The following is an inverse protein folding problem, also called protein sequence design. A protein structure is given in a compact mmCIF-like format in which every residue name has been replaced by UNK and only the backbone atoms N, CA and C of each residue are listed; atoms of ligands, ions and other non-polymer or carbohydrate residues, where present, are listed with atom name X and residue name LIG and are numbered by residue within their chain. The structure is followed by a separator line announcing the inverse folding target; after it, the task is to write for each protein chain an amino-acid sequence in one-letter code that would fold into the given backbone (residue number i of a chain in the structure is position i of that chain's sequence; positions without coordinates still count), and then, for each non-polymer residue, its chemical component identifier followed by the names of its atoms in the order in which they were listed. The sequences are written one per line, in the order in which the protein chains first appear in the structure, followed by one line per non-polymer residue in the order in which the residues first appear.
data_IF_835872341038
#
_entry.id   IF_835872341038
#
_cell.length_a   1.000
_cell.length_b   1.000
_cell.length_c   1.000
_cell.angle_alpha   90.00
_cell.angle_beta   90.00
_cell.angle_gamma   90.00
#
_symmetry.space_group_name_H-M   'P 1'
#
loop_
_entity.id
_entity.type
_entity.pdbx_description
1 polymer ?
#
# COMPACT_ATOMS: atom_id res chain seq x y z
N UNK A 1 -15.94 9.28 16.02
CA UNK A 1 -17.02 7.68 16.11
C UNK A 1 -16.04 7.41 15.12
N UNK A 2 -15.67 6.09 14.72
CA UNK A 2 -15.11 5.48 13.79
C UNK A 2 -15.79 5.05 12.91
N UNK A 3 -17.30 4.83 12.57
CA UNK A 3 -17.84 4.96 11.37
C UNK A 3 -17.96 6.71 10.64
N UNK A 4 -18.02 7.32 11.52
CA UNK A 4 -18.28 8.81 10.48
C UNK A 4 -16.66 9.02 9.83
N UNK A 5 -15.76 8.64 10.57
CA UNK A 5 -13.86 8.59 10.05
C UNK A 5 -14.24 8.04 8.66
N UNK A 6 -14.83 6.82 8.31
CA UNK A 6 -14.35 6.12 7.47
C UNK A 6 -15.85 6.10 5.97
N UNK A 7 -17.22 6.81 6.69
CA UNK A 7 -17.67 7.36 5.78
C UNK A 7 -17.10 8.80 5.05
N UNK A 8 -16.64 9.67 6.06
CA UNK A 8 -15.53 10.62 5.37
C UNK A 8 -14.62 10.59 4.18
N UNK A 9 -13.69 9.32 4.77
CA UNK A 9 -12.85 8.84 3.69
C UNK A 9 -13.38 7.97 2.71
N UNK A 10 -14.79 7.45 2.67
CA UNK A 10 -14.74 6.88 1.30
C UNK A 10 -15.72 8.05 0.40
N UNK A 11 -16.22 9.43 1.25
CA UNK A 11 -17.02 10.23 0.49
C UNK A 11 -16.14 11.07 -0.28
N UNK A 12 -14.65 10.78 0.61
CA UNK A 12 -13.69 11.47 -0.11
C UNK A 12 -12.76 11.06 -1.54
N UNK A 13 -12.76 9.38 -1.36
CA UNK A 13 -12.20 8.99 -2.00
C UNK A 13 -12.79 9.10 -3.61
N UNK A 14 -14.58 8.39 -3.35
CA UNK A 14 -15.63 8.67 -4.50
C UNK A 14 -15.90 10.30 -5.27
N UNK A 15 -15.21 11.10 -4.25
CA UNK A 15 -14.81 12.53 -5.04
C UNK A 15 -13.68 12.72 -5.72
N UNK A 16 -12.52 12.17 -5.16
CA UNK A 16 -11.53 11.93 -6.28
C UNK A 16 -11.29 11.18 -7.70
N UNK A 17 -12.46 10.05 -7.42
CA UNK A 17 -12.66 9.55 -8.85
C UNK A 17 -13.36 10.23 -9.76
N UNK A 18 -14.20 11.38 -9.80
CA UNK A 18 -14.70 12.48 -10.30
C UNK A 18 -14.49 13.92 -10.51
N UNK A 19 -13.38 13.99 -9.41
CA UNK A 19 -12.64 15.25 -9.70
C UNK A 19 -11.24 15.45 -9.25
N UNK A 20 -10.37 16.15 -9.70
CA UNK A 20 -9.07 16.44 -9.23
C UNK A 20 -9.22 17.13 -7.88
N UNK A 21 -8.15 16.37 -6.58
CA UNK A 21 -8.18 17.23 -5.44
C UNK A 21 -8.38 18.18 -4.91
N UNK A 22 -7.60 19.46 -5.73
CA UNK A 22 -7.63 20.69 -5.62
C UNK A 22 -9.45 20.99 -5.85
N UNK A 23 -10.27 20.48 -6.66
CA UNK A 23 -11.33 20.92 -6.51
C UNK A 23 -12.65 19.94 -5.50
N UNK A 24 -12.30 19.51 -5.18
CA UNK A 24 -12.70 18.32 -3.58
C UNK A 24 -12.75 19.44 -2.85
N UNK A 25 -13.80 20.03 -2.25
CA UNK A 25 -14.47 21.02 -1.20
C UNK A 25 -14.55 19.84 0.26
N UNK A 26 -14.05 20.47 1.12
CA UNK A 26 -14.57 19.66 2.66
C UNK A 26 -15.98 20.18 3.15
N UNK A 27 -16.50 20.79 2.24
CA UNK A 27 -18.35 20.79 2.63
C UNK A 27 -18.97 19.94 1.75
N UNK A 28 -18.57 19.84 0.46
CA UNK A 28 -19.42 18.13 -0.19
C UNK A 28 -18.89 17.26 0.35
N UNK A 29 -17.40 16.87 1.07
CA UNK A 29 -17.02 15.93 1.49
C UNK A 29 -18.18 15.17 2.48
N UNK A 30 -18.21 16.30 3.40
CA UNK A 30 -19.41 16.29 4.80
C UNK A 30 -20.38 16.02 4.46
N UNK A 31 -21.24 16.69 3.52
CA UNK A 31 -22.47 16.23 2.56
C UNK A 31 -22.67 14.59 2.02
N UNK A 32 -21.59 14.51 1.43
CA UNK A 32 -21.66 13.03 0.65
C UNK A 32 -21.90 11.93 1.95
N UNK A 33 -21.00 12.41 3.05
CA UNK A 33 -20.90 11.44 4.32
C UNK A 33 -21.89 11.45 5.01
N UNK A 34 -23.51 12.32 5.03
CA UNK A 34 -23.89 12.48 5.90
C UNK A 34 -23.41 13.06 7.07
N UNK A 35 -23.11 13.72 7.52
CA UNK A 35 -21.72 14.15 8.56
C UNK A 35 -22.01 15.85 8.87
N UNK A 36 -22.08 16.53 9.88
CA UNK A 36 -21.83 18.06 10.00
C UNK A 36 -20.01 18.39 9.36
N UNK A 37 -20.22 19.42 8.84
CA UNK A 37 -18.98 19.96 8.37
C UNK A 37 -17.91 20.75 9.71
N UNK A 38 -18.77 20.39 11.05
CA UNK A 38 -18.02 20.51 12.89
C UNK A 38 -17.29 19.17 12.90
N UNK A 39 -18.24 18.14 12.42
CA UNK A 39 -17.57 16.30 12.64
C UNK A 39 -16.04 16.42 11.83
N UNK A 40 -16.37 17.04 10.26
CA UNK A 40 -15.20 16.84 9.61
C UNK A 40 -14.00 17.06 9.94
N UNK A 41 -14.26 18.55 10.41
CA UNK A 41 -12.85 19.34 10.64
C UNK A 41 -12.38 18.77 11.87
N UNK A 42 -13.42 18.10 13.33
CA UNK A 42 -12.83 17.64 14.32
C UNK A 42 -12.28 16.81 14.13
N UNK A 43 -12.65 15.65 13.05
CA UNK A 43 -11.81 14.39 12.55
C UNK A 43 -10.86 14.61 12.11
N UNK A 44 -10.35 15.82 11.10
CA UNK A 44 -9.16 15.94 10.24
C UNK A 44 -8.58 17.05 10.23
N UNK A 45 -9.04 17.80 11.11
CA UNK A 45 -8.93 19.57 11.24
C UNK A 45 -8.77 20.47 10.13
N UNK A 46 -8.09 19.61 8.46
CA UNK A 46 -7.90 20.69 7.50
C UNK A 46 -8.22 19.69 5.91
N UNK A 47 -8.38 20.37 5.36
CA UNK A 47 -8.03 19.18 3.86
C UNK A 47 -6.37 18.19 3.77
N UNK A 48 -5.84 19.27 4.32
CA UNK A 48 -4.63 18.59 4.28
C UNK A 48 -4.18 17.06 4.95
N UNK A 49 -5.02 17.45 6.20
CA UNK A 49 -5.17 16.25 7.23
C UNK A 49 -6.62 15.33 6.80
N UNK A 50 -7.07 16.02 5.72
CA UNK A 50 -7.98 14.68 5.32
C UNK A 50 -7.27 13.79 3.85
N UNK A 51 -6.23 14.27 3.18
CA UNK A 51 -5.53 13.79 2.44
C UNK A 51 -4.33 12.85 3.11
N UNK A 52 -4.06 13.44 4.49
CA UNK A 52 -3.20 12.31 4.91
C UNK A 52 -3.71 11.12 5.49
N UNK A 53 -5.00 11.38 5.51
CA UNK A 53 -5.66 10.00 6.07
C UNK A 53 -6.23 9.24 4.97
N UNK A 54 -6.60 9.70 4.25
CA UNK A 54 -6.94 8.83 2.88
C UNK A 54 -5.51 8.32 2.13
N UNK A 55 -4.72 8.81 1.78
CA UNK A 55 -3.64 8.17 1.42
C UNK A 55 -2.89 7.24 2.57
N UNK A 56 -3.38 7.29 3.98
CA UNK A 56 -2.69 6.32 5.18
C UNK A 56 -3.32 5.19 4.86
N UNK A 57 -4.86 5.59 4.49
CA UNK A 57 -5.93 4.22 4.46
C UNK A 57 -5.72 3.44 3.44
N UNK A 58 -4.96 3.90 2.44
CA UNK A 58 -4.67 3.25 0.80
C UNK A 58 -3.37 2.64 1.16
N UNK A 59 -2.63 3.01 1.94
CA UNK A 59 -1.32 1.90 2.31
C UNK A 59 -1.49 0.87 3.24
N UNK A 60 -2.49 1.15 4.19
CA UNK A 60 -2.79 0.36 4.74
C UNK A 60 -3.56 -0.86 4.33
N UNK A 61 -4.39 -0.68 3.70
CA UNK A 61 -5.03 -1.51 2.39
C UNK A 61 -4.23 -2.27 1.48
N UNK A 62 -3.40 -1.17 1.08
CA UNK A 62 -2.43 -2.26 0.02
C UNK A 62 -2.02 -3.10 0.58
N UNK A 63 -1.35 -2.56 1.72
CA UNK A 63 0.06 -3.54 2.64
C UNK A 63 -0.98 -5.36 3.34
N UNK A 64 -2.17 -5.02 3.57
CA UNK A 64 -3.17 -5.97 4.20
C UNK A 64 -3.39 -6.68 2.74
N UNK A 65 -3.62 -6.14 1.76
CA UNK A 65 -3.55 -6.62 0.05
C UNK A 65 -2.26 -7.73 -0.38
N UNK A 66 -1.00 -6.64 0.01
CA UNK A 66 0.07 -7.59 0.22
C UNK A 66 -0.20 -8.95 0.61
N UNK A 67 -0.25 -9.17 1.97
CA UNK A 67 -0.47 -9.93 2.84
C UNK A 67 -1.29 -10.70 2.82
N UNK A 68 -2.44 -10.86 2.28
CA UNK A 68 -3.73 -11.71 1.13
C UNK A 68 -2.72 -12.18 0.15
N UNK A 69 -2.00 -11.70 -0.59
CA UNK A 69 -1.47 -12.38 -1.93
C UNK A 69 -0.38 -13.11 -1.68
N UNK A 70 0.30 -13.26 -0.14
CA UNK A 70 1.53 -14.05 0.03
C UNK A 70 1.01 -14.99 1.19
N UNK A 71 -0.30 -15.00 1.41
CA UNK A 71 -1.16 -15.96 2.06
C UNK A 71 -1.39 -17.44 0.90
N UNK A 72 -2.10 -16.95 -0.20
CA UNK A 72 -2.17 -17.24 -1.05
C UNK A 72 -4.13 -17.91 -1.14
N UNK A 73 -4.46 -18.80 -2.38
CA UNK A 73 -5.49 -19.45 -1.55
C UNK A 73 -5.64 -20.11 -0.66
N UNK A 74 -6.51 -19.66 0.31
CA UNK A 74 -6.20 -21.04 1.61
C UNK A 74 -6.99 -22.48 1.36
N UNK A 75 -6.89 -23.34 -0.05
CA UNK A 75 -7.51 -24.33 0.07
C UNK A 75 -6.52 -25.47 0.66
N UNK A 76 -7.13 -25.97 1.99
CA UNK A 76 -6.58 -26.66 2.43
C UNK A 76 -5.81 -28.10 1.94
N UNK A 77 -6.54 -28.51 0.45
CA UNK A 77 -5.84 -29.13 -0.43
C UNK A 77 -5.08 -29.36 -1.04
N UNK A 78 -4.57 -28.06 -1.51
CA UNK A 78 -3.46 -27.36 -2.18
C UNK A 78 -2.40 -27.59 -1.62
N UNK A 79 -1.55 -28.39 -1.00
CA UNK A 79 0.18 -28.25 -0.56
C UNK A 79 0.64 -27.06 -0.46
N UNK A 80 1.81 -26.99 0.73
CA UNK A 80 2.53 -25.79 0.70
C UNK A 80 2.71 -25.28 -0.66
N UNK A 81 2.52 -24.02 -1.02
CA UNK A 81 2.93 -23.70 -2.71
C UNK A 81 3.87 -22.99 -2.09
N UNK A 82 4.95 -23.11 -3.53
CA UNK A 82 6.20 -22.74 -3.54
C UNK A 82 6.09 -20.77 -3.23
N UNK A 83 7.02 -20.59 -1.91
CA UNK A 83 7.57 -19.87 -2.00
C UNK A 83 7.68 -18.49 -3.15
N UNK A 84 8.03 -19.33 -4.03
CA UNK A 84 8.37 -18.39 -5.77
C UNK A 84 7.14 -18.01 -6.51
N UNK A 85 6.13 -19.16 -6.25
CA UNK A 85 4.93 -18.79 -6.93
C UNK A 85 3.90 -17.37 -5.82
N UNK A 86 4.31 -17.56 -4.90
CA UNK A 86 3.62 -16.75 -4.02
C UNK A 86 4.26 -15.19 -4.31
N UNK A 87 5.48 -15.13 -4.15
CA UNK A 87 6.07 -13.68 -4.69
C UNK A 87 6.21 -13.19 -5.50
N UNK A 88 5.75 -14.15 -6.73
CA UNK A 88 4.87 -13.87 -8.87
C UNK A 88 3.68 -13.37 -8.34
N UNK A 89 2.91 -14.19 -7.20
CA UNK A 89 1.15 -13.23 -7.69
C UNK A 89 1.03 -12.63 -6.83
N UNK A 90 2.27 -12.21 -6.25
CA UNK A 90 2.28 -11.25 -5.44
C UNK A 90 2.61 -10.19 -5.92
N UNK A 91 3.54 -10.13 -6.80
CA UNK A 91 3.88 -9.07 -8.23
C UNK A 91 2.86 -8.75 -8.55
N UNK A 92 2.23 -9.56 -8.98
CA UNK A 92 1.05 -8.89 -10.07
C UNK A 92 0.05 -8.64 -9.27
N UNK A 93 -0.35 -9.07 -8.47
CA UNK A 93 -1.36 -8.21 -7.27
C UNK A 93 -0.84 -7.07 -7.04
N UNK A 94 0.22 -6.58 -7.08
CA UNK A 94 0.75 -5.39 -6.34
C UNK A 94 0.72 -4.88 -8.17
N UNK A 95 1.01 -4.64 -9.04
CA UNK A 95 0.62 -4.05 -10.47
C UNK A 95 -0.44 -3.89 -10.66
N UNK A 96 -1.57 -4.98 -10.41
CA UNK A 96 -2.66 -4.75 -10.65
C UNK A 96 -3.33 -3.60 -9.73
N UNK A 97 -2.79 -3.53 -8.43
CA UNK A 97 -3.40 -2.75 -7.69
C UNK A 97 -2.72 -1.63 -7.83
N UNK A 98 -1.67 -0.70 -8.28
CA UNK A 98 -1.32 0.11 -8.39
C UNK A 98 -2.18 0.13 -10.16
N UNK A 99 -2.04 -0.34 -10.78
CA UNK A 99 -2.87 0.07 -12.11
C UNK A 99 -4.23 0.25 -12.08
N UNK A 100 -4.89 -0.06 -10.90
CA UNK A 100 -6.17 0.06 -10.11
C UNK A 100 -6.68 1.24 -9.68
N UNK A 101 -5.57 2.23 -8.89
CA UNK A 101 -5.77 2.75 -8.05
C UNK A 101 -4.03 3.95 -8.24
N UNK A 102 -5.03 5.09 -8.54
CA UNK A 102 -3.55 5.63 -9.02
C UNK A 102 -3.25 6.39 -7.62
N UNK A 103 -3.79 6.67 -6.06
CA UNK A 103 -3.00 6.64 -5.02
C UNK A 103 -1.96 6.21 -4.86
N UNK A 104 -2.48 4.37 -4.43
CA UNK A 104 -1.52 3.37 -4.81
C UNK A 104 -0.27 3.88 -5.75
N UNK A 105 -0.32 3.98 -6.83
CA UNK A 105 0.23 3.86 -7.67
C UNK A 105 1.59 5.38 -7.52
N UNK A 106 0.63 6.14 -7.01
CA UNK A 106 1.26 7.18 -6.65
C UNK A 106 2.62 7.21 -5.42
N UNK A 107 2.07 6.47 -4.09
CA UNK A 107 2.68 6.00 -3.09
C UNK A 107 3.90 5.46 -3.57
N UNK A 108 3.47 4.55 -4.18
CA UNK A 108 4.36 3.35 -4.86
C UNK A 108 5.98 3.52 -5.22
N UNK A 109 5.48 4.70 -6.61
CA UNK A 109 6.44 5.38 -7.38
C UNK A 109 7.06 6.59 -7.00
N UNK A 110 6.35 7.81 -6.10
CA UNK A 110 6.49 8.57 -5.74
C UNK A 110 6.00 9.87 -6.08
N UNK A 111 5.40 9.53 -7.61
CA UNK A 111 4.59 10.30 -8.87
C UNK A 111 3.71 11.33 -8.38
N UNK A 112 3.46 11.94 -7.65
CA UNK A 112 2.23 13.12 -7.21
C UNK A 112 2.26 13.52 -8.00
N UNK A 113 0.61 13.46 -8.60
CA UNK A 113 -0.29 14.14 -9.72
C UNK A 113 -0.87 15.64 -9.20
N UNK A 114 -1.01 16.53 -9.67
CA UNK A 114 -2.07 17.35 -9.37
C UNK A 114 -3.27 17.01 -9.09
N UNK A 115 -3.90 16.27 -9.29
CA UNK A 115 -5.36 15.51 -9.11
C UNK A 115 -5.26 14.40 -8.10
N UNK A 116 -4.61 14.40 -7.46
CA UNK A 116 -4.33 13.60 -5.90
C UNK A 116 -4.15 14.56 -4.90
N UNK A 117 -4.34 13.54 -3.84
CA UNK A 117 -3.98 14.82 -2.68
C UNK A 117 -2.84 14.21 -2.10
N UNK A 118 -1.47 14.92 -2.88
CA UNK A 118 -0.42 15.03 -2.00
C UNK A 118 -0.19 15.12 -0.74
N UNK A 119 0.27 14.52 0.00
CA UNK A 119 0.47 15.25 1.56
C UNK A 119 2.01 15.84 1.45
N UNK A 120 1.68 17.06 2.12
CA UNK A 120 2.76 18.00 1.77
C UNK A 120 3.83 17.28 3.11
N UNK A 121 5.22 16.79 2.16
CA UNK A 121 5.89 16.80 3.02
C UNK A 121 6.72 17.55 4.12
N UNK A 122 5.86 18.91 4.38
CA UNK A 122 6.28 19.51 5.82
C UNK A 122 4.63 19.67 6.46
N UNK A 123 4.20 18.58 7.17
CA UNK A 123 3.66 18.70 8.55
C UNK A 123 4.03 18.88 9.43
N UNK A 124 4.82 20.37 9.86
CA UNK A 124 5.13 20.75 11.48
C UNK A 124 4.05 20.52 11.99
N UNK A 125 4.26 19.24 13.06
CA UNK A 125 3.44 18.71 14.33
C UNK A 125 3.01 20.25 15.12
N UNK A 126 1.13 20.42 14.81
CA UNK A 126 0.82 21.51 15.73
C UNK A 126 0.54 20.60 16.98
N UNK A 127 1.62 21.32 17.89
CA UNK A 127 1.55 21.13 19.22
C UNK A 127 0.68 21.07 20.18
N UNK A 128 -1.05 21.15 19.65
CA UNK A 128 -2.02 21.51 19.93
C UNK A 128 -2.89 20.32 19.88
N UNK A 129 -2.38 19.11 18.93
CA UNK A 129 -3.21 18.03 18.44
C UNK A 129 -3.36 16.75 19.51
N UNK A 130 -4.77 16.16 19.67
CA UNK A 130 -5.19 15.20 20.77
C UNK A 130 -4.32 14.06 20.63
N UNK A 131 -3.82 13.38 21.45
CA UNK A 131 -2.95 12.02 21.22
C UNK A 131 -3.31 10.72 19.93
N UNK A 132 -4.74 10.66 19.46
CA UNK A 132 -4.82 9.83 18.30
C UNK A 132 -4.56 11.05 17.17
N UNK A 133 -4.92 12.26 17.07
CA UNK A 133 -4.56 13.07 15.90
C UNK A 133 -2.82 12.78 15.69
N UNK A 134 -2.02 13.00 16.73
CA UNK A 134 -0.50 12.74 16.99
C UNK A 134 -0.34 11.49 15.97
N UNK A 135 -0.57 10.14 16.01
CA UNK A 135 -0.59 9.17 15.37
C UNK A 135 -0.87 8.96 13.68
N UNK A 136 -1.88 9.85 14.01
CA UNK A 136 -2.53 9.88 12.39
C UNK A 136 -1.64 10.72 11.82
N UNK A 137 -0.75 11.38 12.48
CA UNK A 137 -0.03 12.74 12.00
C UNK A 137 1.66 12.60 11.76
N UNK A 138 1.63 11.08 11.86
CA UNK A 138 3.39 10.33 11.21
C UNK A 138 3.42 10.77 10.14
N UNK A 139 4.78 10.66 9.44
CA UNK A 139 5.25 10.84 8.06
C UNK A 139 4.49 9.45 7.64
N UNK A 140 4.07 9.84 6.14
CA UNK A 140 3.88 8.59 5.46
C UNK A 140 4.66 7.78 4.80
N UNK A 141 4.54 6.47 4.51
CA UNK A 141 5.87 5.66 4.12
C UNK A 141 6.55 6.41 2.82
N UNK A 142 7.88 6.51 2.69
CA UNK A 142 8.03 6.54 1.31
C UNK A 142 8.37 5.45 0.53
N UNK A 143 8.30 5.60 -1.00
CA UNK A 143 9.35 4.78 -1.90
C UNK A 143 9.85 3.54 -1.40
N UNK A 144 10.47 3.64 -0.87
CA UNK A 144 11.57 2.71 0.05
C UNK A 144 11.51 2.20 1.32
N UNK A 145 10.77 3.03 2.09
CA UNK A 145 9.78 2.28 2.90
C UNK A 145 9.11 0.86 2.67
N UNK A 146 8.00 1.10 1.34
CA UNK A 146 6.80 0.09 0.97
C UNK A 146 7.90 -0.91 0.36
N UNK A 147 9.10 -0.87 -0.10
CA UNK A 147 10.10 -1.98 -0.28
C UNK A 147 10.28 -3.53 1.04
N UNK A 148 10.36 -2.12 2.10
CA UNK A 148 11.09 -2.62 3.34
C UNK A 148 9.68 -3.61 4.08
N UNK A 149 8.86 -2.75 4.23
CA UNK A 149 7.42 -3.11 4.37
C UNK A 149 6.89 -4.57 4.11
N UNK A 150 6.99 -4.30 3.15
CA UNK A 150 6.46 -6.17 1.58
C UNK A 150 7.67 -6.61 2.05
N UNK A 151 9.28 -6.59 1.81
CA UNK A 151 9.73 -7.69 2.27
C UNK A 151 10.12 -8.05 3.47
N UNK A 152 9.79 -7.49 4.50
CA UNK A 152 9.46 -7.99 5.80
C UNK A 152 7.91 -8.53 6.42
N UNK A 153 7.16 -8.24 5.72
CA UNK A 153 5.78 -9.43 5.46
C UNK A 153 6.06 -10.15 5.03
N UNK A 154 6.53 -10.47 3.51
CA UNK A 154 7.19 -11.38 2.78
C UNK A 154 7.85 -12.91 3.48
N UNK A 155 9.13 -12.39 4.19
CA UNK A 155 9.45 -13.14 4.73
C UNK A 155 9.34 -13.36 5.79
N UNK A 156 8.04 -13.05 6.80
CA UNK A 156 7.36 -13.42 7.91
C UNK A 156 5.98 -14.37 7.46
N UNK A 157 5.89 -14.68 6.12
CA UNK A 157 4.61 -15.12 6.08
C UNK A 157 5.45 -16.34 5.07
N UNK A 158 6.31 -16.36 4.34
CA UNK A 158 7.16 -17.12 3.33
C UNK A 158 7.79 -18.18 4.20
N UNK A 159 8.82 -17.56 5.30
CA UNK A 159 9.85 -18.16 6.18
C UNK A 159 9.37 -19.12 7.52
N UNK A 160 7.92 -19.33 7.35
CA UNK A 160 7.05 -20.31 8.17
C UNK A 160 7.73 -20.12 9.57
N UNK A 161 6.99 -21.05 10.52
CA UNK A 161 7.46 -21.55 12.16
C UNK A 161 8.63 -22.24 12.21
N UNK A 162 9.22 -22.80 10.92
CA UNK A 162 10.59 -23.69 11.06
C UNK A 162 11.63 -23.24 11.42
N UNK A 163 12.56 -23.95 11.93
CA UNK A 163 14.32 -23.76 12.18
C UNK A 163 14.70 -23.35 10.78
N UNK A 164 14.77 -22.20 10.04
CA UNK A 164 15.58 -22.11 9.12
C UNK A 164 16.59 -21.44 9.71
N UNK A 165 17.49 -21.87 8.87
CA UNK A 165 19.55 -21.71 8.94
C UNK A 165 19.14 -20.22 8.64
N UNK A 166 19.88 -18.96 9.88
CA UNK A 166 19.96 -17.81 9.24
C UNK A 166 20.29 -17.59 7.91
N UNK A 167 21.09 -18.10 6.95
CA UNK A 167 21.39 -18.26 5.70
C UNK A 167 20.64 -17.84 4.49
N UNK A 168 19.38 -19.12 4.71
CA UNK A 168 17.88 -19.44 4.14
C UNK A 168 16.79 -18.40 4.51
N UNK A 169 17.15 -17.74 5.78
CA UNK A 169 16.19 -16.27 5.48
C UNK A 169 17.06 -15.35 5.10
N UNK A 170 18.40 -15.10 5.34
CA UNK A 170 18.91 -13.85 4.42
C UNK A 170 18.73 -14.32 3.06
N UNK A 171 18.94 -15.48 2.16
CA UNK A 171 18.44 -15.54 0.86
C UNK A 171 16.95 -15.31 0.75
N UNK A 172 16.26 -15.91 1.81
CA UNK A 172 14.58 -15.33 1.06
C UNK A 172 14.53 -13.90 1.40
N UNK A 173 15.15 -13.18 1.97
CA UNK A 173 14.90 -12.03 2.43
C UNK A 173 15.52 -11.14 1.26
N UNK A 174 16.59 -11.37 0.62
CA UNK A 174 16.95 -10.80 -0.60
C UNK A 174 16.22 -11.32 -2.03
N UNK A 175 15.46 -12.40 -2.14
CA UNK A 175 14.47 -12.74 -3.08
C UNK A 175 13.19 -12.25 -2.99
N UNK A 176 12.72 -11.93 -1.62
CA UNK A 176 11.91 -10.94 -1.56
C UNK A 176 11.77 -9.28 -1.98
N UNK A 177 12.99 -9.24 -1.94
CA UNK A 177 13.75 -7.73 -1.95
C UNK A 177 13.34 -7.22 -3.29
N UNK A 178 14.60 -8.65 -4.24
CA UNK A 178 14.56 -8.70 -5.65
C UNK A 178 12.97 -8.11 -6.23
N UNK A 179 11.96 -9.40 -5.50
CA UNK A 179 11.08 -9.36 -6.16
C UNK A 179 10.21 -8.13 -6.38
N UNK A 180 10.05 -7.57 -5.15
CA UNK A 180 9.38 -6.37 -4.93
C UNK A 180 9.93 -4.95 -5.96
N UNK A 181 10.92 -4.74 -5.42
CA UNK A 181 11.78 -4.12 -6.92
C UNK A 181 11.28 -4.21 -7.91
N UNK A 182 11.41 -5.31 -8.65
CA UNK A 182 10.78 -5.68 -9.71
C UNK A 182 9.55 -5.32 -10.01
N UNK A 183 9.18 -5.84 -9.62
CA UNK A 183 7.47 -5.56 -9.27
C UNK A 183 7.34 -3.48 -9.14
N UNK A 184 7.77 -3.29 -8.59
CA UNK A 184 8.12 -1.57 -8.65
C UNK A 184 8.19 -1.06 -10.01
N UNK A 185 9.04 -1.44 -10.26
CA UNK A 185 9.91 -1.11 -11.66
C UNK A 185 9.44 -1.26 -12.57
N UNK A 186 8.27 -2.02 -12.89
CA UNK A 186 7.10 -2.84 -13.48
C UNK A 186 5.80 -1.82 -13.48
N UNK A 187 5.38 -1.02 -12.38
CA UNK A 187 4.85 -0.34 -11.97
C UNK A 187 4.84 1.42 -12.60
N UNK A 188 6.29 1.15 -12.50
CA UNK A 188 6.55 2.89 -12.68
C UNK A 188 7.03 3.05 -14.24
N UNK A 189 7.65 1.58 -15.08
CA UNK A 189 7.61 1.25 -16.08
C UNK A 189 7.12 -0.07 -16.35
N UNK A 190 5.74 0.08 -17.27
CA UNK A 190 5.11 -1.30 -17.61
C UNK A 190 6.00 -1.82 -18.82
N UNK A 191 6.49 -3.23 -19.10
CA UNK A 191 7.38 -4.18 -19.78
C UNK A 191 6.47 -3.98 -20.64
N UNK A 192 6.80 -3.94 -22.11
CA UNK A 192 6.30 -3.99 -23.75
C UNK A 192 5.61 -5.06 -23.92
N UNK A 193 6.46 -6.29 -23.84
CA UNK A 193 5.96 -7.59 -23.82
C UNK A 193 6.13 -8.37 -22.35
N UNK A 194 5.46 -9.27 -22.02
CA UNK A 194 5.81 -10.34 -20.96
C UNK A 194 5.20 -9.62 -19.53
N UNK A 195 4.79 -10.88 -18.93
CA UNK A 195 4.15 -10.71 -17.33
C UNK A 195 5.60 -10.08 -16.76
N UNK A 196 4.95 -9.48 -15.33
CA UNK A 196 5.84 -9.26 -14.60
C UNK A 196 6.86 -10.96 -13.97
N UNK A 197 5.50 -11.97 -13.89
CA UNK A 197 6.08 -13.61 -13.61
C UNK A 197 7.14 -14.01 -14.24
N UNK A 198 7.19 -13.66 -15.71
CA UNK A 198 8.41 -14.10 -16.54
C UNK A 198 9.56 -13.30 -16.13
N UNK A 199 9.66 -11.88 -15.75
CA UNK A 199 10.80 -11.65 -15.60
C UNK A 199 10.96 -12.09 -14.09
N UNK A 200 10.43 -12.41 -13.06
CA UNK A 200 10.63 -13.07 -12.09
C UNK A 200 11.30 -14.24 -12.18
N UNK A 201 10.98 -15.32 -13.18
CA UNK A 201 11.00 -16.64 -12.69
C UNK A 201 12.48 -16.40 -13.93
N UNK A 202 12.76 -15.59 -14.57
CA UNK A 202 14.15 -15.52 -15.04
C UNK A 202 15.32 -15.30 -14.04
N UNK A 203 14.80 -14.45 -13.14
CA UNK A 203 15.94 -13.88 -11.93
C UNK A 203 15.84 -14.47 -10.53
N UNK A 204 14.60 -14.85 -10.19
CA UNK A 204 14.48 -15.52 -9.01
C UNK A 204 15.46 -16.72 -9.28
N UNK A 205 16.36 -17.40 -8.07
CA UNK A 205 16.76 -19.19 -8.13
C UNK A 205 16.13 -19.82 -8.03
N UNK A 206 15.79 -20.97 -8.44
CA UNK A 206 14.65 -21.69 -8.34
C UNK A 206 15.47 -22.88 -7.24
N UNK A 207 14.78 -23.31 -6.34
CA UNK A 207 15.12 -23.82 -5.48
C UNK A 207 15.74 -25.74 -6.14
N UNK A 208 16.85 -26.20 -6.40
CA UNK A 208 16.63 -27.39 -7.05
C UNK A 208 16.11 -28.14 -5.72
N UNK A 209 15.18 -29.39 -5.94
CA UNK A 209 14.94 -30.23 -4.87
C UNK A 209 15.83 -31.32 -5.08
N UNK A 210 17.05 -31.21 -4.19
CA UNK A 210 17.49 -32.07 -3.57
C UNK A 210 16.56 -33.61 -3.19
#
# INVERSE_FOLDING_TARGET
VPAARESLLDAACSALERRPWSAVRMVDVAASAGVSRQTLYNEFGSKDGLARALVRREADGYLAGVERALSGPGDPRSGPSDPHERLTATAEWMMSAAHDNALVRAMLTGCWSERLPSPALSAVPSSSAAPAQRRADGPLPSPGDFVGLVRDRAVAVLGGSGRSAPSDTAELARSCELAVRLALSCVAAPPAEGAVADLLRAVLPRRSTA
#
